data_IF_172681633699
#
_entry.id   IF_172681633699
#
_cell.length_a   1.000
_cell.length_b   1.000
_cell.length_c   1.000
_cell.angle_alpha   90.00
_cell.angle_beta   90.00
_cell.angle_gamma   90.00
#
_symmetry.space_group_name_H-M   'P 1'
#
loop_
_entity.id
_entity.type
_entity.pdbx_description
1 polymer ?
#
# COMPACT_ATOMS: atom_id res chain seq x y z
N UNK A 1 -28.55 7.16 10.74
CA UNK A 1 -26.63 7.28 10.60
C UNK A 1 -26.33 5.68 10.44
N UNK A 2 -25.54 5.54 9.49
CA UNK A 2 -24.77 4.07 9.20
C UNK A 2 -24.21 4.17 10.54
N UNK A 3 -23.32 2.92 11.00
CA UNK A 3 -22.58 2.75 12.12
C UNK A 3 -21.54 3.31 11.27
N UNK A 4 -20.62 3.67 11.89
CA UNK A 4 -19.10 4.02 11.82
C UNK A 4 -17.82 2.89 11.61
N UNK A 5 -18.60 2.11 12.05
CA UNK A 5 -17.55 0.38 12.10
C UNK A 5 -17.80 -0.16 10.45
N UNK A 6 -18.83 0.27 9.70
CA UNK A 6 -19.04 -0.37 8.47
C UNK A 6 -17.93 0.48 7.20
N UNK A 7 -17.81 2.03 7.79
CA UNK A 7 -16.79 2.91 7.15
C UNK A 7 -15.39 2.35 7.29
N UNK A 8 -15.20 1.80 8.33
CA UNK A 8 -13.91 1.38 9.11
C UNK A 8 -13.29 0.44 8.14
N UNK A 9 -14.23 -0.77 8.90
CA UNK A 9 -13.65 -1.92 7.46
C UNK A 9 -14.02 -1.68 6.22
N UNK A 10 -14.74 -1.25 5.72
CA UNK A 10 -14.57 -0.72 4.33
C UNK A 10 -13.07 0.00 3.90
N UNK A 11 -12.85 0.62 4.19
CA UNK A 11 -10.83 1.62 4.56
C UNK A 11 -10.16 0.45 4.82
N UNK A 12 -10.26 -0.59 5.73
CA UNK A 12 -9.21 -1.41 6.16
C UNK A 12 -8.68 -2.41 5.25
N UNK A 13 -10.70 -2.99 4.44
CA UNK A 13 -10.62 -3.64 3.51
C UNK A 13 -9.75 -3.36 1.76
N UNK A 14 -9.78 -1.96 1.90
CA UNK A 14 -9.53 -1.09 0.70
C UNK A 14 -8.12 -0.84 0.68
N UNK A 15 -7.32 -0.81 2.20
CA UNK A 15 -5.97 0.26 2.09
C UNK A 15 -5.26 -1.36 2.60
N UNK A 16 -5.58 -2.04 3.03
CA UNK A 16 -5.00 -3.04 3.88
C UNK A 16 -4.15 -3.94 3.05
N UNK A 17 -4.94 -4.16 1.62
CA UNK A 17 -4.05 -4.97 0.17
C UNK A 17 -2.55 -4.16 -0.13
N UNK A 18 -2.97 -2.99 0.10
CA UNK A 18 -1.67 -1.67 -0.37
C UNK A 18 -0.48 -1.83 0.62
N UNK A 19 -0.88 -2.14 2.01
CA UNK A 19 0.02 -1.92 3.27
C UNK A 19 0.87 -3.56 2.96
N UNK A 20 0.15 -4.41 2.62
CA UNK A 20 0.55 -5.86 2.91
C UNK A 20 2.01 -5.82 1.19
N UNK A 21 1.34 -5.03 0.11
CA UNK A 21 2.05 -5.01 -0.70
C UNK A 21 3.29 -4.05 -0.79
N UNK A 22 3.07 -3.44 -0.05
CA UNK A 22 4.26 -2.06 0.38
C UNK A 22 5.50 -3.45 1.43
N UNK A 23 4.54 -4.06 2.04
CA UNK A 23 5.86 -4.59 2.77
C UNK A 23 6.54 -5.92 2.20
N UNK A 24 5.89 -6.58 1.03
CA UNK A 24 6.62 -7.54 0.33
C UNK A 24 7.57 -6.48 -0.33
N UNK A 25 7.19 -5.58 -0.96
CA UNK A 25 8.25 -4.70 -2.08
C UNK A 25 9.46 -4.32 -0.42
N UNK A 26 9.11 -4.21 -0.12
CA UNK A 26 10.10 -3.72 0.78
C UNK A 26 11.25 -5.14 1.09
N UNK A 27 10.89 -6.15 1.68
CA UNK A 27 10.84 -7.58 1.29
C UNK A 27 11.80 -7.43 0.77
N UNK A 28 11.41 -7.71 -0.98
CA UNK A 28 12.59 -7.54 -2.02
C UNK A 28 13.55 -6.66 -2.04
N UNK A 29 13.10 -5.36 -2.11
CA UNK A 29 14.47 -4.37 -1.68
C UNK A 29 15.26 -4.85 -1.16
N UNK A 30 14.98 -4.70 0.21
CA UNK A 30 16.31 -5.36 1.34
C UNK A 30 16.74 -6.98 0.97
N UNK A 31 16.39 -7.29 -0.38
CA UNK A 31 17.48 -8.64 -0.61
C UNK A 31 17.89 -8.73 -1.89
N UNK A 32 17.09 -7.37 -2.91
CA UNK A 32 17.86 -7.53 -4.11
C UNK A 32 19.10 -7.07 -4.31
N UNK A 33 19.70 -7.12 -5.57
CA UNK A 33 21.22 -6.04 -6.01
C UNK A 33 20.41 -5.00 -6.27
N UNK A 34 21.89 -3.82 -6.32
CA UNK A 34 21.69 -2.27 -6.08
C UNK A 34 20.79 -2.06 -7.84
N UNK A 35 21.53 -2.71 -8.46
CA UNK A 35 20.52 -2.96 -10.17
C UNK A 35 19.46 -2.18 -9.60
N UNK A 36 18.89 -3.32 -8.86
CA UNK A 36 17.07 -3.45 -9.09
C UNK A 36 16.36 -2.43 -8.39
N UNK A 37 17.54 -1.88 -7.63
CA UNK A 37 16.81 -0.72 -6.78
C UNK A 37 15.69 0.08 -7.02
N UNK A 38 16.09 1.03 -8.03
CA UNK A 38 15.25 2.02 -8.63
C UNK A 38 14.16 1.45 -9.30
N UNK A 39 14.05 0.09 -9.60
CA UNK A 39 12.43 -0.44 -10.31
C UNK A 39 11.86 -0.85 -9.10
N UNK A 40 12.20 -1.58 -7.94
CA UNK A 40 11.56 -1.48 -6.65
C UNK A 40 11.31 -0.19 -5.71
N UNK A 41 12.16 0.57 -5.87
CA UNK A 41 11.85 2.09 -5.09
C UNK A 41 10.42 2.74 -5.78
N UNK A 42 10.74 2.46 -7.61
CA UNK A 42 9.54 2.62 -8.27
C UNK A 42 8.08 2.45 -7.95
N UNK A 43 8.31 0.69 -7.60
CA UNK A 43 7.11 0.43 -7.52
C UNK A 43 6.71 0.20 -5.94
N UNK A 44 7.31 0.57 -5.10
CA UNK A 44 6.76 1.40 -3.40
C UNK A 44 6.13 2.57 -3.64
N UNK A 45 6.74 3.44 -4.13
CA UNK A 45 6.35 4.65 -4.51
C UNK A 45 4.39 4.90 -5.29
N UNK A 46 4.65 3.99 -5.77
CA UNK A 46 3.11 3.41 -6.64
C UNK A 46 1.61 2.53 -6.06
N UNK A 47 2.46 1.80 -5.11
CA UNK A 47 1.48 1.44 -4.34
C UNK A 47 1.42 1.94 -3.11
N UNK A 48 2.27 3.10 -2.70
CA UNK A 48 1.77 4.35 -1.67
C UNK A 48 0.97 5.06 -2.16
N UNK A 49 1.21 5.54 -3.25
CA UNK A 49 0.47 6.56 -3.95
C UNK A 49 -1.15 5.69 -4.53
N UNK A 50 -1.59 4.51 -4.61
CA UNK A 50 -2.38 3.85 -4.77
C UNK A 50 -3.54 3.92 -3.13
N UNK A 51 -2.58 3.75 -1.99
CA UNK A 51 -3.23 3.38 -0.52
C UNK A 51 -3.63 4.88 -0.42
N UNK A 52 -2.92 6.18 -0.73
CA UNK A 52 -3.40 7.62 -0.29
C UNK A 52 -4.69 7.75 -1.27
N UNK A 53 -4.55 7.67 -2.33
CA UNK A 53 -5.89 7.81 -3.09
C UNK A 53 -7.45 7.08 -2.53
N UNK A 54 -6.83 5.88 -2.03
CA UNK A 54 -7.97 5.29 -1.62
C UNK A 54 -8.42 5.54 0.14
N UNK A 55 -7.49 6.25 1.02
CA UNK A 55 -7.56 6.98 2.23
C UNK A 55 -8.70 7.82 1.61
N UNK A 56 -8.17 8.82 0.86
CA UNK A 56 -8.58 10.10 0.36
C UNK A 56 -10.26 10.44 0.15
N UNK A 57 -10.78 9.30 -0.84
CA UNK A 57 -12.00 8.92 -1.28
C UNK A 57 -12.81 8.61 -0.01
N UNK A 58 -12.58 8.13 0.87
CA UNK A 58 -13.20 7.21 2.04
C UNK A 58 -14.24 8.23 2.65
#
# INVERSE_FOLDING_TARGET
>A
MQPRSEKFSTLISKAGPNVIESAAILTEFVAAPHELWAELAKRMHDTEHAGDDTTRRS
#
